data_IF_883668181323
#
_entry.id   IF_883668181323
#
_cell.length_a   1.000
_cell.length_b   1.000
_cell.length_c   1.000
_cell.angle_alpha   90.00
_cell.angle_beta   90.00
_cell.angle_gamma   90.00
#
_symmetry.space_group_name_H-M   'P 1'
#
loop_
_entity.id
_entity.type
_entity.pdbx_description
1 polymer ?
#
# COMPACT_ATOMS: atom_id res chain seq x y z
N UNK A 1 -10.78 -38.55 -4.09
CA UNK A 1 -10.30 -37.10 -5.04
C UNK A 1 -9.35 -37.38 -5.80
N UNK A 2 -8.95 -37.13 -7.54
CA UNK A 2 -8.09 -37.19 -8.24
C UNK A 2 -7.08 -35.97 -7.86
N UNK A 3 -5.90 -36.06 -7.33
CA UNK A 3 -5.27 -34.79 -7.60
C UNK A 3 -5.07 -34.35 -8.91
N UNK A 4 -5.33 -33.05 -9.23
CA UNK A 4 -5.89 -32.51 -10.20
C UNK A 4 -4.01 -32.07 -10.64
N UNK A 5 -3.18 -32.37 -10.96
CA UNK A 5 -1.47 -32.06 -10.75
C UNK A 5 -1.55 -30.52 -11.83
N UNK A 6 -0.44 -29.59 -11.45
CA UNK A 6 -0.50 -28.77 -12.30
C UNK A 6 -0.82 -28.09 -13.67
N UNK A 7 -0.01 -29.28 -14.82
CA UNK A 7 -0.89 -29.53 -16.13
C UNK A 7 -2.56 -29.83 -16.20
N UNK A 8 -3.27 -30.52 -15.63
CA UNK A 8 -4.37 -30.24 -15.07
C UNK A 8 -5.23 -29.54 -15.07
N UNK A 9 -4.94 -28.16 -13.92
CA UNK A 9 -5.57 -27.12 -13.55
C UNK A 9 -5.09 -25.86 -15.16
N UNK A 10 -4.48 -25.96 -15.77
CA UNK A 10 -4.41 -25.21 -17.03
C UNK A 10 -5.05 -25.97 -18.25
N UNK A 11 -5.37 -26.98 -18.30
CA UNK A 11 -6.40 -27.75 -19.21
C UNK A 11 -7.62 -27.70 -18.97
N UNK A 12 -8.19 -27.66 -18.04
CA UNK A 12 -9.48 -27.47 -17.19
C UNK A 12 -9.34 -26.02 -17.07
N UNK A 13 -9.18 -25.16 -17.27
CA UNK A 13 -9.18 -23.05 -17.82
C UNK A 13 -9.01 -23.45 -19.12
N UNK A 14 -8.31 -23.80 -19.55
CA UNK A 14 -8.62 -23.94 -21.42
C UNK A 14 -9.73 -24.86 -21.81
N UNK A 15 -10.59 -25.43 -21.70
CA UNK A 15 -11.63 -26.25 -21.64
C UNK A 15 -13.03 -25.31 -21.34
N UNK A 16 -12.26 -24.49 -20.32
CA UNK A 16 -13.86 -23.60 -19.69
C UNK A 16 -13.74 -22.31 -20.46
N UNK A 17 -13.15 -21.76 -21.39
CA UNK A 17 -13.09 -20.43 -22.15
C UNK A 17 -13.06 -21.03 -23.83
N UNK A 18 -13.51 -20.23 -24.36
CA UNK A 18 -13.10 -19.92 -26.03
C UNK A 18 -12.63 -18.53 -25.95
N UNK A 19 -12.44 -17.39 -25.25
CA UNK A 19 -11.70 -16.51 -24.76
C UNK A 19 -10.58 -16.47 -25.85
N UNK A 20 -9.96 -16.10 -27.17
CA UNK A 20 -8.58 -16.04 -27.13
C UNK A 20 -7.72 -15.44 -26.56
N UNK A 21 -8.13 -13.94 -25.95
CA UNK A 21 -7.25 -13.28 -24.98
C UNK A 21 -7.14 -14.49 -23.83
N UNK A 22 -8.07 -14.35 -23.00
CA UNK A 22 -8.18 -15.59 -21.82
C UNK A 22 -7.21 -16.68 -21.84
N UNK A 23 -7.35 -17.30 -23.13
CA UNK A 23 -6.64 -18.54 -23.75
C UNK A 23 -4.69 -18.22 -23.46
N UNK A 24 -4.66 -16.98 -24.14
CA UNK A 24 -3.20 -16.03 -24.17
C UNK A 24 -2.93 -16.00 -22.91
N UNK A 25 -3.23 -15.32 -22.07
CA UNK A 25 -3.42 -15.21 -20.65
C UNK A 25 -3.20 -16.74 -19.55
N UNK A 26 -3.80 -17.53 -19.74
CA UNK A 26 -3.48 -19.42 -19.13
C UNK A 26 -2.10 -19.73 -19.76
N UNK A 27 -1.97 -19.57 -20.89
CA UNK A 27 -0.39 -20.22 -21.38
C UNK A 27 0.87 -19.10 -20.21
N UNK A 28 0.53 -17.85 -20.69
CA UNK A 28 1.31 -17.15 -20.01
C UNK A 28 1.73 -16.96 -18.78
N UNK A 29 0.74 -17.62 -17.54
CA UNK A 29 0.61 -17.81 -16.52
C UNK A 29 1.23 -18.76 -16.30
N UNK A 30 1.77 -20.05 -16.39
CA UNK A 30 2.80 -21.12 -16.57
C UNK A 30 2.19 -21.44 -15.26
N UNK A 31 1.18 -22.48 -15.31
CA UNK A 31 0.46 -23.29 -14.83
C UNK A 31 1.43 -25.01 -14.32
N UNK A 32 1.98 -25.07 -15.42
CA UNK A 32 2.98 -26.67 -15.89
C UNK A 32 4.34 -26.32 -14.98
N UNK A 33 4.68 -24.83 -14.96
CA UNK A 33 6.08 -24.79 -14.79
C UNK A 33 6.22 -23.90 -13.20
N UNK A 34 5.19 -23.17 -12.95
CA UNK A 34 5.31 -22.22 -11.55
C UNK A 34 4.22 -23.31 -10.25
N UNK A 35 4.24 -22.67 -9.11
CA UNK A 35 3.49 -22.87 -8.36
C UNK A 35 2.32 -22.66 -8.71
N UNK A 36 0.75 -23.31 -8.39
CA UNK A 36 -0.53 -22.81 -8.85
C UNK A 36 -0.57 -21.15 -8.46
N UNK A 37 -0.63 -21.14 -6.97
CA UNK A 37 -0.91 -20.01 -6.18
C UNK A 37 -0.13 -18.48 -7.55
N UNK A 38 1.02 -18.74 -7.64
CA UNK A 38 2.08 -17.79 -8.46
C UNK A 38 1.28 -18.02 -9.60
N UNK A 39 0.67 -18.94 -10.24
CA UNK A 39 0.00 -18.68 -11.67
C UNK A 39 -1.47 -18.33 -11.61
N UNK A 40 -1.82 -18.40 -10.85
CA UNK A 40 -3.31 -17.38 -10.15
C UNK A 40 -3.11 -16.06 -10.20
N UNK A 41 -1.80 -15.71 -9.46
CA UNK A 41 -1.67 -14.63 -9.12
C UNK A 41 -1.20 -13.52 -10.54
N UNK A 42 -0.41 -14.89 -11.39
CA UNK A 42 -0.14 -14.02 -12.88
C UNK A 42 -1.24 -13.74 -13.82
N UNK A 43 -2.54 -15.20 -13.88
CA UNK A 43 -3.60 -14.71 -14.45
C UNK A 43 -4.39 -13.42 -14.16
N UNK A 44 -4.52 -13.38 -12.81
CA UNK A 44 -5.48 -12.38 -12.24
C UNK A 44 -4.49 -10.89 -12.41
N UNK A 45 -3.25 -10.91 -12.46
CA UNK A 45 -2.69 -9.53 -12.93
C UNK A 45 -2.82 -9.49 -14.45
N UNK A 46 -2.98 -9.99 -15.54
CA UNK A 46 -3.00 -10.42 -16.65
C UNK A 46 -4.56 -9.80 -17.21
N UNK A 47 -5.18 -10.40 -16.54
CA UNK A 47 -6.78 -10.17 -16.43
C UNK A 47 -6.87 -8.88 -15.92
N UNK A 48 -6.64 -7.91 -14.98
CA UNK A 48 -6.42 -6.65 -14.77
C UNK A 48 -6.18 -5.71 -15.55
N UNK A 49 -5.49 -6.24 -16.54
CA UNK A 49 -4.70 -5.29 -17.76
C UNK A 49 -5.89 -5.07 -19.01
N UNK A 50 -6.94 -4.52 -18.40
CA UNK A 50 -7.71 -4.83 -19.91
C UNK A 50 -8.00 -3.17 -20.15
N UNK A 51 -8.28 -2.81 -21.54
CA UNK A 51 -8.31 -1.68 -22.54
C UNK A 51 -9.01 -0.86 -21.25
N UNK A 52 -8.06 0.42 -20.72
CA UNK A 52 -8.86 1.58 -20.32
C UNK A 52 -8.11 1.24 -19.05
N UNK A 53 -7.27 0.17 -18.68
CA UNK A 53 -6.85 0.16 -17.01
C UNK A 53 -5.88 1.24 -16.91
N UNK A 54 -5.90 1.84 -15.50
CA UNK A 54 -4.85 2.62 -14.90
C UNK A 54 -3.74 1.49 -14.54
N UNK A 55 -2.53 1.87 -15.09
CA UNK A 55 -1.25 1.56 -14.71
C UNK A 55 -0.21 2.18 -14.50
N UNK A 56 0.83 1.53 -13.16
CA UNK A 56 1.89 2.26 -12.59
C UNK A 56 3.05 1.56 -13.42
N UNK A 57 4.18 2.30 -13.93
CA UNK A 57 5.04 1.70 -14.00
C UNK A 57 6.51 1.84 -13.23
N UNK A 58 7.32 0.93 -13.21
CA UNK A 58 8.51 0.40 -11.89
C UNK A 58 9.43 2.43 -12.34
N UNK A 59 9.14 2.83 -13.94
CA UNK A 59 9.70 4.11 -14.52
C UNK A 59 8.97 4.90 -13.46
N UNK A 60 9.31 5.51 -12.71
CA UNK A 60 8.18 6.98 -12.37
C UNK A 60 7.92 7.90 -13.25
N UNK A 61 9.55 8.23 -14.03
CA UNK A 61 9.17 9.42 -15.05
C UNK A 61 7.79 8.92 -15.78
N UNK A 62 7.63 8.21 -16.08
CA UNK A 62 6.63 7.78 -17.44
C UNK A 62 5.24 8.34 -16.82
N UNK A 63 5.33 8.36 -15.76
CA UNK A 63 3.74 8.66 -15.36
C UNK A 63 2.57 7.90 -15.39
N UNK A 64 1.12 8.59 -15.30
CA UNK A 64 0.42 6.89 -15.34
C UNK A 64 0.00 6.70 -16.52
N UNK A 65 0.16 5.36 -16.68
CA UNK A 65 -0.08 4.77 -18.03
C UNK A 65 -1.63 4.13 -18.04
N UNK A 66 -2.58 4.34 -19.56
CA UNK A 66 -3.78 4.17 -19.47
C UNK A 66 -3.05 2.56 -20.61
N UNK A 67 -3.43 1.30 -20.37
CA UNK A 67 -3.63 0.20 -21.48
C UNK A 67 -4.76 0.71 -22.42
N UNK A 68 -4.30 0.65 -23.85
CA UNK A 68 -4.99 1.22 -24.79
C UNK A 68 -5.27 -0.53 -25.30
N UNK A 69 -4.47 -1.25 -25.43
CA UNK A 69 -4.94 -2.45 -26.61
C UNK A 69 -4.25 -3.82 -25.81
N UNK A 70 -4.71 -5.36 -25.87
CA UNK A 70 -3.97 -6.67 -26.07
C UNK A 70 -4.33 -6.81 -27.01
N UNK A 71 -3.21 -7.31 -27.43
CA UNK A 71 -3.19 -8.15 -28.85
C UNK A 71 -2.34 -9.89 -28.38
N UNK A 72 -3.69 -10.95 -28.05
CA UNK A 72 -3.26 -12.40 -27.81
C UNK A 72 -2.36 -12.87 -29.23
N UNK A 73 -2.69 -12.32 -29.87
CA UNK A 73 -1.49 -13.35 -31.30
C UNK A 73 -0.15 -12.82 -30.87
N UNK A 74 0.58 -11.66 -30.72
CA UNK A 74 2.03 -11.25 -30.59
C UNK A 74 1.87 -11.02 -28.87
N UNK A 75 1.30 -11.50 -27.47
CA UNK A 75 1.26 -11.39 -26.99
C UNK A 75 1.75 -10.32 -25.97
N UNK A 76 1.19 -9.11 -26.83
CA UNK A 76 1.30 -7.85 -26.51
C UNK A 76 0.61 -6.60 -26.09
N UNK A 77 1.23 -5.88 -24.89
CA UNK A 77 -0.33 -4.69 -24.31
C UNK A 77 0.65 -3.47 -24.53
N UNK A 78 -0.43 -2.67 -25.15
CA UNK A 78 -0.12 -1.20 -25.40
C UNK A 78 -0.64 -0.29 -24.42
N UNK A 79 0.74 0.45 -23.97
CA UNK A 79 0.31 1.73 -22.63
C UNK A 79 0.24 2.66 -23.21
N UNK A 80 -0.16 3.87 -23.07
CA UNK A 80 -0.44 5.15 -23.00
C UNK A 80 0.18 5.82 -21.76
N UNK A 81 1.36 5.84 -21.52
CA UNK A 81 1.86 6.69 -20.49
C UNK A 81 1.89 8.31 -20.63
N UNK A 82 1.73 9.01 -19.62
CA UNK A 82 2.06 10.48 -19.85
C UNK A 82 3.18 11.28 -20.31
N UNK A 83 4.75 10.39 -20.36
CA UNK A 83 5.73 10.73 -21.04
C UNK A 83 5.83 10.17 -22.21
N UNK A 84 5.17 9.17 -22.52
CA UNK A 84 5.72 8.16 -23.44
C UNK A 84 4.61 7.21 -23.78
N UNK A 85 4.14 7.99 -24.77
CA UNK A 85 2.85 7.11 -25.66
C UNK A 85 2.90 5.80 -26.47
N UNK A 86 2.32 4.79 -26.68
CA UNK A 86 2.06 3.79 -27.53
C UNK A 86 2.90 2.54 -27.32
N UNK A 87 3.84 2.55 -25.60
CA UNK A 87 4.87 2.08 -25.40
C UNK A 87 4.08 0.38 -25.19
N UNK A 88 4.98 -0.95 -26.21
CA UNK A 88 4.60 -2.10 -26.00
C UNK A 88 5.20 -2.65 -25.23
N UNK A 89 4.56 -3.45 -24.85
CA UNK A 89 5.56 -4.66 -23.46
C UNK A 89 4.77 -6.21 -24.10
N UNK A 90 5.43 -6.95 -23.97
CA UNK A 90 5.25 -7.99 -23.62
C UNK A 90 4.86 -8.63 -22.29
N UNK A 91 3.92 -9.71 -21.98
CA UNK A 91 2.67 -10.20 -20.72
C UNK A 91 3.80 -10.34 -19.74
N UNK A 92 5.04 -11.09 -20.16
CA UNK A 92 6.22 -11.00 -18.49
C UNK A 92 6.46 -10.01 -18.74
N UNK A 93 6.84 -9.12 -19.63
CA UNK A 93 7.33 -7.74 -19.00
C UNK A 93 6.40 -6.58 -18.42
N UNK A 94 5.16 -7.06 -18.62
CA UNK A 94 4.17 -6.54 -18.11
C UNK A 94 3.86 -6.78 -16.70
N UNK A 95 4.11 -7.65 -16.82
CA UNK A 95 3.68 -8.53 -15.10
C UNK A 95 4.98 -8.08 -14.40
N UNK A 96 6.42 -8.01 -14.81
CA UNK A 96 7.35 -7.52 -13.95
C UNK A 96 7.17 -5.64 -13.84
N UNK A 97 6.97 -5.13 -14.89
CA UNK A 97 6.65 -3.52 -15.25
C UNK A 97 5.59 -2.73 -14.54
N UNK A 98 4.80 -3.48 -14.60
CA UNK A 98 3.19 -2.89 -14.43
C UNK A 98 2.83 -3.19 -13.26
N UNK A 99 1.83 -1.98 -12.37
CA UNK A 99 0.85 -2.35 -11.51
C UNK A 99 -0.19 -1.83 -11.58
N UNK A 100 -1.55 -2.21 -11.08
CA UNK A 100 -2.47 -1.51 -11.20
C UNK A 100 -2.38 -0.45 -10.13
N UNK A 101 -3.18 0.60 -10.70
CA UNK A 101 -3.40 1.99 -9.97
C UNK A 101 -4.54 2.38 -9.71
N UNK A 102 -4.68 2.29 -7.85
CA UNK A 102 -6.05 2.50 -7.17
C UNK A 102 -6.25 3.77 -7.47
N UNK A 103 -7.71 3.78 -8.02
CA UNK A 103 -8.32 5.78 -8.32
C UNK A 103 -7.97 6.43 -7.03
N UNK A 104 -7.81 6.20 -6.10
CA UNK A 104 -6.95 7.36 -5.15
C UNK A 104 -5.39 7.41 -5.05
N UNK A 105 -5.07 7.09 -5.98
CA UNK A 105 -3.44 7.39 -6.13
C UNK A 105 -2.94 8.60 -6.82
N UNK A 106 -2.55 9.12 -6.39
CA UNK A 106 -1.68 10.72 -6.64
C UNK A 106 -1.94 10.65 -8.48
N UNK A 107 -1.51 10.05 -8.91
CA UNK A 107 -0.81 10.15 -10.32
C UNK A 107 -2.41 10.04 -10.98
N UNK A 108 -3.45 9.01 -10.80
CA UNK A 108 -4.99 9.04 -10.96
C UNK A 108 -5.03 10.61 -10.84
N UNK A 109 -5.72 11.35 -9.71
CA UNK A 109 -5.93 12.81 -9.12
C UNK A 109 -5.30 13.39 -9.82
N UNK A 110 -3.75 13.57 -10.36
CA UNK A 110 -3.32 14.48 -11.44
C UNK A 110 -4.01 14.04 -13.05
N UNK A 111 -3.91 13.11 -13.21
CA UNK A 111 -5.05 12.53 -14.75
C UNK A 111 -6.06 13.29 -14.79
N UNK A 112 -7.21 12.44 -13.54
CA UNK A 112 -8.05 12.41 -13.91
C UNK A 112 -8.89 14.52 -13.18
N UNK A 113 -8.09 14.69 -12.28
CA UNK A 113 -8.83 16.31 -11.92
C UNK A 113 -7.42 16.66 -11.92
N UNK A 114 -6.70 17.33 -12.98
CA UNK A 114 -5.69 18.11 -12.62
C UNK A 114 -5.92 19.61 -11.77
N UNK A 115 -7.11 19.85 -11.51
CA UNK A 115 -7.40 21.57 -10.77
C UNK A 115 -6.88 20.73 -9.24
N UNK A 116 -7.46 20.16 -8.95
CA UNK A 116 -7.71 19.32 -7.53
C UNK A 116 -6.17 19.39 -7.04
N UNK A 117 -5.28 18.19 -8.00
CA UNK A 117 -3.98 17.85 -7.76
C UNK A 117 -3.06 19.70 -8.05
N UNK A 118 -3.80 20.50 -8.13
CA UNK A 118 -2.45 21.92 -8.57
C UNK A 118 -3.44 22.37 -6.90
N UNK A 119 -4.39 22.86 -6.42
CA UNK A 119 -4.72 22.75 -4.84
C UNK A 119 -3.90 21.61 -4.65
N UNK A 120 -3.85 21.02 -4.10
CA UNK A 120 -3.53 19.86 -2.94
C UNK A 120 -1.77 20.50 -3.24
N UNK A 121 -0.99 20.43 -4.54
CA UNK A 121 -0.09 20.85 -4.46
C UNK A 121 0.31 21.99 -4.01
N UNK A 122 -0.08 23.34 -3.71
CA UNK A 122 0.10 24.50 -3.82
C UNK A 122 -0.34 25.34 -2.81
N UNK A 123 -1.84 25.03 -2.31
CA UNK A 123 -2.89 25.49 -0.68
C UNK A 123 -2.68 24.09 0.28
N UNK A 124 -2.19 23.37 -0.08
CA UNK A 124 -2.29 21.86 1.18
C UNK A 124 -0.98 20.94 1.08
N UNK A 125 0.16 21.62 1.39
CA UNK A 125 1.26 20.92 0.70
C UNK A 125 1.45 19.29 1.61
N UNK A 126 0.80 19.74 2.99
CA UNK A 126 0.66 18.32 4.01
C UNK A 126 -0.13 17.19 3.40
N UNK A 127 -1.06 17.98 2.99
CA UNK A 127 -2.28 16.92 2.61
C UNK A 127 -1.89 16.06 0.87
N UNK A 128 -1.08 16.87 0.28
CA UNK A 128 -0.42 16.65 -1.18
C UNK A 128 0.89 15.43 -0.53
N UNK A 129 1.49 15.75 0.36
CA UNK A 129 2.88 15.00 0.86
C UNK A 129 1.87 13.05 1.70
N UNK A 130 1.26 13.86 1.87
CA UNK A 130 0.09 12.82 2.60
C UNK A 130 -0.59 12.06 1.57
N UNK A 131 -1.18 11.93 0.50
CA UNK A 131 -1.21 11.37 -0.95
C UNK A 131 -0.62 10.88 -0.84
N UNK A 132 1.02 11.39 -1.52
CA UNK A 132 2.16 10.84 -2.22
C UNK A 132 2.57 9.09 -1.17
N UNK A 133 2.35 9.85 0.09
CA UNK A 133 2.58 8.27 0.74
C UNK A 133 1.87 7.39 0.94
N UNK A 134 0.90 7.77 1.01
CA UNK A 134 -0.65 6.64 0.88
C UNK A 134 -0.38 6.01 -0.35
N UNK A 135 -0.17 6.31 -1.81
CA UNK A 135 -0.02 6.26 -2.87
C UNK A 135 1.31 5.48 -3.33
N UNK A 136 2.45 5.38 -2.38
CA UNK A 136 3.40 5.12 -3.05
C UNK A 136 4.36 4.12 -1.86
N UNK A 137 3.67 4.12 -0.76
CA UNK A 137 3.86 3.80 0.60
C UNK A 137 4.99 4.52 1.76
N UNK A 138 5.05 4.24 2.51
CA UNK A 138 5.72 5.01 3.76
C UNK A 138 7.48 4.64 3.24
N UNK A 139 7.97 6.53 3.22
CA UNK A 139 8.83 6.67 2.41
C UNK A 139 9.89 8.04 3.32
N UNK A 140 11.28 7.66 3.25
CA UNK A 140 11.70 9.03 4.30
C UNK A 140 12.16 10.03 3.11
N UNK A 141 12.34 11.45 3.64
CA UNK A 141 12.29 12.41 3.19
C UNK A 141 13.01 12.86 1.56
N UNK A 142 14.31 11.93 1.71
CA UNK A 142 15.04 11.75 0.57
C UNK A 142 14.67 10.94 -0.46
N UNK A 143 13.42 9.98 -0.49
CA UNK A 143 12.60 9.35 -1.45
C UNK A 143 11.53 10.25 -1.79
N UNK A 144 11.17 10.47 -0.98
CA UNK A 144 10.06 11.50 -1.20
C UNK A 144 10.97 13.02 -2.19
N UNK A 145 11.20 13.26 -2.08
CA UNK A 145 12.22 14.22 -3.15
C UNK A 145 12.38 13.46 -4.42
N UNK A 146 13.06 12.20 -4.26
CA UNK A 146 13.14 11.48 -5.42
C UNK A 146 11.80 11.55 -6.23
N UNK A 147 10.87 10.73 -5.83
CA UNK A 147 9.67 10.47 -6.43
C UNK A 147 8.91 12.03 -6.68
N UNK A 148 8.90 12.74 -6.30
CA UNK A 148 7.90 13.96 -6.62
C UNK A 148 8.31 14.76 -7.63
N UNK A 149 10.05 14.07 -7.90
CA UNK A 149 10.88 14.39 -8.86
C UNK A 149 10.51 14.16 -10.06
N UNK A 150 10.96 12.55 -9.84
CA UNK A 150 10.59 11.93 -11.18
C UNK A 150 9.28 11.84 -11.48
N UNK A 151 8.14 11.97 -11.15
CA UNK A 151 6.91 12.07 -11.38
C UNK A 151 6.61 13.37 -11.75
N UNK A 152 7.37 14.42 -12.03
CA UNK A 152 7.17 15.49 -12.36
C UNK A 152 6.74 16.76 -11.85
N UNK A 153 6.26 16.00 -10.35
CA UNK A 153 5.21 16.73 -9.33
C UNK A 153 5.66 18.23 -8.66
N UNK A 154 7.11 18.43 -8.47
CA UNK A 154 7.77 19.31 -8.14
C UNK A 154 8.68 19.45 -8.72
N UNK A 155 9.74 20.51 -9.70
CA UNK A 155 11.19 20.73 -9.79
C UNK A 155 11.98 20.79 -8.73
N UNK A 156 13.42 20.44 -8.99
CA UNK A 156 14.07 20.16 -8.29
C UNK A 156 14.39 21.51 -7.43
N UNK A 157 14.50 22.39 -8.22
CA UNK A 157 15.15 23.63 -7.73
C UNK A 157 13.94 24.33 -6.91
N UNK A 158 12.57 23.76 -6.93
CA UNK A 158 11.28 24.66 -6.55
C UNK A 158 11.47 23.55 -5.00
N UNK A 159 11.83 22.11 -4.73
CA UNK A 159 11.74 21.00 -3.96
C UNK A 159 12.10 21.75 -2.27
N UNK A 160 13.37 22.66 -1.76
CA UNK A 160 13.46 23.21 -0.45
C UNK A 160 12.32 24.05 -0.42
N UNK A 161 11.85 24.80 -0.81
CA UNK A 161 10.49 25.85 -1.05
C UNK A 161 9.10 24.58 -0.47
N UNK A 162 9.24 23.79 -1.64
CA UNK A 162 7.98 22.88 -1.26
C UNK A 162 7.90 22.51 0.29
N UNK A 163 9.15 21.72 0.55
CA UNK A 163 9.40 21.32 1.07
C UNK A 163 9.41 21.42 2.76
N UNK A 164 9.53 22.49 2.69
CA UNK A 164 9.62 23.75 4.12
C UNK A 164 7.93 24.02 4.21
N UNK A 165 7.71 24.28 3.02
CA UNK A 165 5.64 24.48 3.68
C UNK A 165 5.07 23.10 3.88
N UNK A 166 5.26 22.48 3.46
CA UNK A 166 4.59 21.09 3.36
C UNK A 166 5.36 20.27 4.90
N UNK A 167 6.43 20.28 5.07
CA UNK A 167 6.63 20.29 6.64
C UNK A 167 6.27 20.63 7.89
N UNK A 168 5.62 22.36 7.49
CA UNK A 168 5.33 23.27 8.26
C UNK A 168 3.67 22.40 8.68
N UNK A 169 3.59 22.47 7.72
CA UNK A 169 1.64 21.51 8.39
C UNK A 169 1.57 20.41 8.30
N UNK A 170 2.90 19.04 8.40
CA UNK A 170 2.83 17.78 8.58
C UNK A 170 2.95 18.10 10.50
N UNK A 171 3.77 18.84 10.53
CA UNK A 171 4.43 19.00 11.82
C UNK A 171 2.65 19.56 12.83
N UNK A 172 2.09 20.13 12.38
CA UNK A 172 0.31 20.50 13.25
C UNK A 172 -0.49 19.31 13.01
N UNK A 173 -0.19 18.63 12.09
CA UNK A 173 -1.36 16.74 12.13
C UNK A 173 -0.55 16.04 12.98
N UNK A 174 -1.71 15.97 13.94
CA UNK A 174 -1.17 15.05 15.33
C UNK A 174 -0.88 12.99 14.16
N UNK A 175 -1.40 13.08 13.32
CA UNK A 175 -1.44 11.94 12.67
C UNK A 175 -0.08 11.86 11.93
N UNK A 176 0.87 12.54 11.60
CA UNK A 176 2.03 12.60 10.76
C UNK A 176 3.04 12.27 11.75
N UNK A 177 4.15 11.57 12.01
CA UNK A 177 5.13 11.68 12.65
C UNK A 177 6.38 11.47 11.74
N UNK A 178 7.05 12.49 11.98
CA UNK A 178 8.28 12.99 10.59
C UNK A 178 9.74 13.04 11.41
N UNK A 179 10.15 11.84 11.01
CA UNK A 179 11.19 11.68 11.63
C UNK A 179 12.37 12.58 12.21
N UNK A 180 13.40 12.19 12.81
CA UNK A 180 14.26 12.97 13.18
C UNK A 180 15.83 12.76 12.30
N UNK A 181 15.90 11.21 11.80
CA UNK A 181 16.64 10.86 11.19
C UNK A 181 16.14 10.94 9.51
N UNK A 182 16.93 11.56 8.57
CA UNK A 182 16.36 11.86 7.08
C UNK A 182 16.07 10.49 6.28
N UNK A 183 17.12 9.33 6.95
CA UNK A 183 16.65 8.16 6.26
C UNK A 183 15.88 7.52 6.84
N UNK A 184 14.72 7.70 8.00
CA UNK A 184 13.72 6.86 8.57
C UNK A 184 12.50 7.18 7.99
N UNK A 185 11.70 6.47 7.48
CA UNK A 185 10.36 7.15 6.71
C UNK A 185 9.39 7.95 7.51
N UNK A 186 8.85 8.94 7.04
CA UNK A 186 7.43 9.15 7.56
C UNK A 186 6.35 8.53 7.42
N UNK A 187 5.92 8.35 8.79
CA UNK A 187 4.86 7.39 9.01
C UNK A 187 3.49 8.70 9.04
N UNK A 188 2.48 7.65 8.14
CA UNK A 188 0.75 7.90 8.89
C UNK A 188 -0.09 7.43 9.68
N UNK A 189 -0.25 7.90 10.57
CA UNK A 189 -1.21 6.74 11.44
C UNK A 189 -2.18 6.99 10.70
N UNK A 190 -3.00 6.09 11.13
CA UNK A 190 -4.60 5.42 10.16
C UNK A 190 -5.22 6.02 10.81
N UNK A 191 -5.24 6.43 12.29
CA UNK A 191 -6.23 6.97 13.27
C UNK A 191 -5.35 8.06 14.48
N UNK A 192 -5.93 8.75 14.71
CA UNK A 192 -5.05 9.08 16.37
C UNK A 192 -5.68 7.54 17.13
N UNK A 193 -3.97 7.07 17.61
CA UNK A 193 -4.88 5.84 18.71
C UNK A 193 -5.92 6.65 19.44
N UNK A 194 -7.04 6.11 19.76
CA UNK A 194 -7.91 6.46 20.09
C UNK A 194 -8.02 5.75 21.01
N UNK A 195 -7.36 5.66 22.49
CA UNK A 195 -7.76 4.94 23.66
C UNK A 195 -9.27 4.65 24.22
N UNK A 196 -9.82 5.30 22.97
CA UNK A 196 -11.47 5.26 23.52
C UNK A 196 -12.42 3.80 23.44
N UNK A 197 -13.59 3.65 23.48
CA UNK A 197 -13.79 2.36 23.46
C UNK A 197 -13.57 1.04 23.29
N UNK A 198 -13.11 1.19 20.98
CA UNK A 198 -12.82 0.52 20.78
C UNK A 198 -11.63 0.13 20.83
N UNK A 199 -10.66 0.76 21.37
CA UNK A 199 -9.17 0.37 22.35
C UNK A 199 -9.42 -0.54 22.78
N UNK A 200 -10.16 0.00 24.10
CA UNK A 200 -10.45 -1.04 25.25
C UNK A 200 -10.83 -2.42 25.02
N UNK A 201 -11.76 -2.44 23.78
CA UNK A 201 -12.80 -3.87 23.69
C UNK A 201 -11.60 -4.94 22.96
N UNK A 202 -10.64 -4.32 21.96
CA UNK A 202 -9.85 -5.13 21.46
C UNK A 202 -8.80 -5.66 22.79
N UNK A 203 -8.25 -4.52 23.37
CA UNK A 203 -7.25 -4.84 24.61
C UNK A 203 -7.68 -5.73 25.30
N UNK A 204 -8.95 -5.85 25.61
CA UNK A 204 -9.86 -6.59 26.93
C UNK A 204 -9.63 -8.12 26.47
N UNK A 205 -9.54 -8.42 24.71
CA UNK A 205 -9.29 -9.65 24.97
C UNK A 205 -8.11 -10.52 24.20
N UNK A 206 -6.62 -9.04 24.33
CA UNK A 206 -5.46 -9.62 23.98
C UNK A 206 -4.81 -10.19 25.37
N UNK A 207 -3.78 -11.36 24.80
CA UNK A 207 -3.46 -12.73 25.40
C UNK A 207 -1.86 -12.93 25.16
N UNK A 208 -1.33 -12.11 24.83
CA UNK A 208 0.35 -11.90 24.60
C UNK A 208 0.96 -10.64 25.73
N UNK A 209 1.42 -11.43 26.95
CA UNK A 209 1.78 -10.16 28.05
C UNK A 209 2.49 -8.95 27.79
N UNK A 210 3.54 -9.27 26.70
CA UNK A 210 4.27 -8.91 25.79
C UNK A 210 3.94 -7.61 25.26
N UNK A 211 2.42 -7.59 24.92
CA UNK A 211 1.55 -6.71 23.72
C UNK A 211 0.80 -5.62 25.07
N UNK A 212 0.52 -6.65 25.88
CA UNK A 212 -0.29 -5.93 26.80
C UNK A 212 0.57 -5.06 27.59
N UNK A 213 1.80 -5.54 27.89
CA UNK A 213 2.56 -4.14 28.97
C UNK A 213 3.26 -3.24 28.22
N UNK A 214 3.17 -3.11 26.28
CA UNK A 214 3.76 -2.16 25.98
C UNK A 214 2.19 -1.05 25.63
N UNK A 215 1.14 -2.32 25.40
CA UNK A 215 0.21 -0.93 25.31
C UNK A 215 -0.47 -0.16 26.95
N UNK A 216 0.15 -1.17 27.67
CA UNK A 216 -0.12 -0.15 28.89
C UNK A 216 0.62 0.94 28.65
N UNK A 217 1.56 0.91 28.66
CA UNK A 217 3.02 1.80 28.87
C UNK A 217 2.72 2.84 27.91
N UNK A 218 2.64 2.35 26.84
CA UNK A 218 1.99 3.75 25.96
C UNK A 218 0.69 4.27 26.45
N UNK A 219 -0.14 3.79 26.75
CA UNK A 219 -1.52 4.67 27.56
C UNK A 219 -0.94 5.31 28.59
N UNK A 220 -0.14 5.21 29.52
CA UNK A 220 0.05 5.73 30.53
C UNK A 220 1.03 6.92 30.23
N UNK A 221 2.40 6.47 29.36
CA UNK A 221 2.91 7.62 29.02
C UNK A 221 2.01 8.93 27.99
N UNK A 222 1.17 8.62 26.97
CA UNK A 222 0.29 9.78 26.50
C UNK A 222 -0.41 10.33 27.76
N UNK A 223 -0.59 10.25 28.56
CA UNK A 223 -1.05 10.73 30.07
C UNK A 223 -2.66 10.79 29.71
N UNK A 224 -3.13 9.34 29.05
CA UNK A 224 -4.61 8.89 29.07
C UNK A 224 -4.81 8.58 30.46
N UNK A 225 -4.46 7.83 31.37
CA UNK A 225 -4.58 6.98 32.57
C UNK A 225 -5.68 7.96 33.77
N UNK A 226 -4.85 8.92 33.57
CA UNK A 226 -5.57 10.29 34.56
C UNK A 226 -7.14 10.68 34.62
N UNK A 227 -7.14 10.69 33.14
CA UNK A 227 -8.65 10.83 32.59
C UNK A 227 -9.57 9.51 32.18
N UNK A 228 -9.23 8.51 32.42
CA UNK A 228 -9.84 7.40 32.29
C UNK A 228 -10.97 7.06 33.22
N UNK A 229 -12.05 6.30 32.41
CA UNK A 229 -13.42 5.66 33.74
C UNK A 229 -12.70 4.76 34.52
N UNK A 230 -13.59 4.48 34.42
CA UNK A 230 -13.30 3.63 35.78
C UNK A 230 -13.56 1.45 35.14
N UNK A 231 -14.53 1.87 33.93
CA UNK A 231 -14.48 0.64 33.52
C UNK A 231 -12.74 0.69 32.32
N UNK A 232 -12.24 1.83 32.37
CA UNK A 232 -11.04 1.72 31.63
C UNK A 232 -10.12 1.04 32.62
N UNK A 233 -9.79 1.31 33.53
CA UNK A 233 -8.99 0.83 35.00
C UNK A 233 -9.06 -0.11 35.04
N UNK A 234 -10.34 -0.64 35.35
CA UNK A 234 -10.51 -1.93 35.59
C UNK A 234 -9.90 -2.91 34.49
N UNK A 235 -10.93 -2.68 33.20
CA UNK A 235 -9.86 -3.90 32.28
C UNK A 235 -8.17 -3.71 32.19
N UNK A 236 -7.61 -2.40 32.26
CA UNK A 236 -6.55 -2.28 32.10
C UNK A 236 -5.23 -2.87 33.52
N UNK A 237 -6.71 -3.00 34.32
CA UNK A 237 -5.70 -3.78 35.79
C UNK A 237 -6.07 -5.30 35.88
N UNK A 238 -7.32 -6.09 35.06
CA UNK A 238 -7.26 -7.63 34.71
C UNK A 238 -6.68 -8.18 33.75
N UNK A 239 -5.58 -7.40 32.61
CA UNK A 239 -5.30 -7.29 31.36
C UNK A 239 -3.63 -7.45 32.14
N UNK A 240 -3.10 -6.20 32.85
CA UNK A 240 -2.02 -6.65 33.69
C UNK A 240 -1.51 -7.84 34.81
N UNK A 241 -2.56 -7.98 35.22
CA UNK A 241 -2.97 -9.09 36.58
C UNK A 241 -2.14 -10.39 35.44
N UNK A 242 -3.65 -10.60 34.39
CA UNK A 242 -3.09 -12.06 33.10
C UNK A 242 -1.77 -11.71 33.18
N UNK A 243 -1.60 -10.58 32.30
CA UNK A 243 0.19 -10.79 31.98
C UNK A 243 1.25 -11.30 33.09
N UNK A 244 0.70 -10.73 34.05
CA UNK A 244 2.01 -11.27 35.55
C UNK A 244 1.67 -12.70 35.67
N UNK A 245 0.51 -13.34 35.54
CA UNK A 245 0.54 -14.37 36.12
C UNK A 245 0.87 -15.65 34.44
N UNK A 246 0.30 -14.70 33.50
CA UNK A 246 0.85 -15.78 32.52
C UNK A 246 2.34 -15.63 32.39
N UNK A 247 3.37 -14.54 32.83
CA UNK A 247 4.79 -14.51 32.70
C UNK A 247 4.87 -15.49 33.77
N UNK A 248 4.74 -15.62 35.38
CA UNK A 248 4.87 -16.27 36.23
C UNK A 248 4.76 -17.91 35.70
N UNK A 249 3.79 -18.19 34.82
CA UNK A 249 3.55 -19.81 34.42
C UNK A 249 5.41 -20.03 33.47
N UNK A 250 5.34 -18.98 32.86
CA UNK A 250 6.52 -19.13 32.21
C UNK A 250 7.90 -20.05 32.90
N UNK A 251 8.02 -18.65 33.92
CA UNK A 251 9.38 -18.84 34.95
C UNK A 251 9.07 -20.28 35.87
N UNK A 252 8.17 -21.12 36.08
CA UNK A 252 7.81 -22.11 36.79
C UNK A 252 8.36 -23.38 36.10
N UNK A 253 8.27 -23.00 34.29
CA UNK A 253 8.28 -24.49 33.78
C UNK A 253 9.72 -24.54 33.12
N UNK A 254 10.92 -23.49 33.36
CA UNK A 254 12.17 -23.24 33.22
C UNK A 254 12.67 -24.16 33.91
#
# INVERSE_FOLDING_TARGET
VKEIGPGGIQDALKKATRDRLLLSFIDEAQFGVRAPGESFVRLERLMGLEPGAKVLSKSLEWGLGIVRRLDYFYRRITVDFRAKKGHQFTYEAALDMLTAANDDHILVTQHADPGRFQSLLKDSCGEFVKAVIRSFGPMSVQRLEDVCIKCGFVKAQAWKGFWEKARGDLRRDKLVVIPVKRADPIEIKAAEEDYGDGWLSVFSHETDPKLILSGVREYVSKGKFKGASEEAKATIGERLAFAVTAARRVDDAL
#
